data_IF_728591841069
#
_entry.id   IF_728591841069
#
_cell.length_a   1.000
_cell.length_b   1.000
_cell.length_c   1.000
_cell.angle_alpha   90.00
_cell.angle_beta   90.00
_cell.angle_gamma   90.00
#
_symmetry.space_group_name_H-M   'P 1'
#
loop_
_entity.id
_entity.type
_entity.pdbx_description
1 polymer ?
#
# COMPACT_ATOMS: atom_id res chain seq x y z
N UNK A 1 5.00 6.46 -16.65
CA UNK A 1 5.09 5.95 -15.36
C UNK A 1 6.41 4.85 -15.34
N UNK A 2 7.60 4.48 -14.81
CA UNK A 2 7.92 3.07 -14.45
C UNK A 2 7.31 2.13 -14.25
N UNK A 3 7.55 0.73 -14.80
CA UNK A 3 5.98 -0.86 -14.71
C UNK A 3 6.19 -1.02 -13.18
N UNK A 4 7.05 -0.75 -12.51
CA UNK A 4 7.32 -1.21 -10.82
C UNK A 4 6.57 -0.18 -9.91
N UNK A 5 6.96 0.82 -10.50
CA UNK A 5 5.93 2.27 -9.81
C UNK A 5 4.68 1.95 -10.13
N UNK A 6 4.29 1.49 -11.07
CA UNK A 6 2.73 1.33 -11.36
C UNK A 6 1.93 0.40 -10.83
N UNK A 7 3.21 -0.78 -10.68
CA UNK A 7 2.52 -2.10 -9.55
C UNK A 7 2.52 -2.02 -8.29
N UNK A 8 3.30 -0.89 -7.80
CA UNK A 8 3.49 -0.53 -6.46
C UNK A 8 2.10 0.24 -5.99
N UNK A 9 1.48 0.91 -6.83
CA UNK A 9 0.00 1.56 -7.03
C UNK A 9 -1.30 0.42 -7.57
N UNK A 10 -1.10 -1.02 -7.12
CA UNK A 10 -1.75 -2.05 -7.77
C UNK A 10 -2.12 -2.26 -8.70
N UNK A 11 -1.34 -2.01 -9.91
CA UNK A 11 -1.21 -2.05 -11.37
C UNK A 11 -2.51 -1.32 -12.21
N UNK A 12 -3.66 -1.13 -11.72
CA UNK A 12 -5.11 -0.71 -12.18
C UNK A 12 -5.55 0.93 -12.20
N UNK A 13 -4.75 1.70 -12.62
CA UNK A 13 -4.44 3.42 -12.51
C UNK A 13 -4.92 3.92 -11.30
N UNK A 14 -4.61 3.79 -10.32
CA UNK A 14 -4.88 3.95 -8.65
C UNK A 14 -3.74 5.09 -8.81
N UNK A 15 -4.65 6.09 -8.83
CA UNK A 15 -3.42 7.45 -8.22
C UNK A 15 -3.20 8.04 -7.14
N UNK A 16 -2.41 7.89 -6.21
CA UNK A 16 -2.00 8.39 -5.05
C UNK A 16 -2.51 10.03 -5.13
N UNK A 17 -3.16 10.55 -4.08
CA UNK A 17 -3.73 11.83 -4.27
C UNK A 17 -3.40 12.60 -3.10
N UNK A 18 -3.31 12.38 -2.28
CA UNK A 18 -2.87 13.08 -1.03
C UNK A 18 -2.15 11.95 -0.10
N UNK A 19 -1.63 12.90 0.58
CA UNK A 19 -0.33 11.72 1.74
C UNK A 19 -0.34 12.96 2.84
N UNK A 20 -0.35 12.10 4.20
CA UNK A 20 -0.92 12.24 5.45
C UNK A 20 0.36 11.39 6.29
N UNK A 21 1.52 12.68 7.09
CA UNK A 21 2.36 12.28 7.92
C UNK A 21 1.32 12.35 9.61
N UNK A 22 1.77 11.17 10.69
CA UNK A 22 1.36 11.36 11.75
C UNK A 22 2.49 10.70 12.73
N UNK A 23 2.83 10.77 13.84
CA UNK A 23 3.95 10.26 14.80
C UNK A 23 4.24 8.95 14.59
N UNK A 24 2.98 8.67 14.20
CA UNK A 24 3.20 6.69 14.36
C UNK A 24 2.52 5.96 13.35
N UNK A 25 2.20 6.58 12.17
CA UNK A 25 1.73 6.17 10.65
C UNK A 25 1.45 7.08 9.79
N UNK A 26 1.84 6.50 8.33
CA UNK A 26 1.47 7.62 6.86
C UNK A 26 0.03 7.33 6.59
N UNK A 27 -0.52 8.47 6.08
CA UNK A 27 -2.02 7.59 5.21
C UNK A 27 -2.16 7.99 4.07
N UNK A 28 -2.44 7.44 3.28
CA UNK A 28 -2.51 8.09 1.54
C UNK A 28 -4.00 7.80 0.95
N UNK A 29 -3.90 8.71 0.40
CA UNK A 29 -5.48 8.85 -0.17
C UNK A 29 -5.38 8.25 -1.82
N UNK A 30 -5.64 7.68 -2.33
CA UNK A 30 -6.05 6.69 -3.60
C UNK A 30 -7.30 6.69 -4.56
N UNK A 31 -6.97 7.46 -5.66
CA UNK A 31 -8.71 7.33 -6.20
C UNK A 31 -8.29 6.72 -7.82
N UNK A 32 -9.29 5.80 -8.21
CA UNK A 32 -9.72 4.99 -9.58
C UNK A 32 -10.79 5.26 -10.12
N UNK A 33 -10.88 6.31 -10.74
CA UNK A 33 -12.12 7.09 -11.42
C UNK A 33 -12.61 7.39 -10.83
N UNK A 34 -14.09 6.60 -9.97
CA UNK A 34 -15.31 7.25 -8.79
C UNK A 34 -14.95 6.59 -7.43
N UNK A 35 -13.87 5.39 -7.62
CA UNK A 35 -13.65 4.60 -6.36
C UNK A 35 -12.52 5.17 -5.26
N UNK A 36 -12.31 5.67 -4.12
CA UNK A 36 -11.85 6.19 -3.16
C UNK A 36 -11.09 4.98 -2.58
N UNK A 37 -9.84 5.18 -1.76
CA UNK A 37 -9.12 4.18 -0.81
C UNK A 37 -8.39 4.74 -0.29
N UNK A 38 -8.43 4.55 0.91
CA UNK A 38 -7.39 5.18 2.04
C UNK A 38 -6.57 4.01 2.61
N UNK A 39 -5.01 4.18 2.11
CA UNK A 39 -4.05 3.54 3.34
C UNK A 39 -3.24 3.89 4.14
N UNK A 40 -3.34 3.58 5.52
CA UNK A 40 -3.01 3.65 6.54
C UNK A 40 -1.79 2.52 6.96
N UNK A 41 -0.69 3.23 7.23
CA UNK A 41 0.61 2.35 7.31
C UNK A 41 1.21 2.75 8.73
N UNK A 42 1.00 1.63 9.45
CA UNK A 42 2.00 2.01 11.25
C UNK A 42 3.44 1.81 11.02
N UNK A 43 3.82 2.42 11.97
CA UNK A 43 5.64 2.28 12.37
C UNK A 43 5.72 0.60 13.03
N UNK A 44 4.69 0.08 13.60
CA UNK A 44 4.98 -0.95 14.12
C UNK A 44 4.75 -2.30 13.63
N UNK A 45 4.55 -2.32 12.05
CA UNK A 45 3.94 -3.07 10.62
C UNK A 45 2.22 -3.24 10.82
N UNK A 46 1.41 -2.42 10.87
CA UNK A 46 0.26 -2.99 10.66
C UNK A 46 -0.19 -1.99 9.68
N UNK A 47 -1.14 -2.31 9.02
CA UNK A 47 -2.11 -1.50 7.78
C UNK A 47 -3.30 -1.70 8.14
N UNK A 48 -4.01 -0.66 7.52
CA UNK A 48 -5.12 -0.56 7.32
C UNK A 48 -5.60 -0.20 5.97
N UNK A 49 -6.27 -0.42 5.15
CA UNK A 49 -7.42 -0.43 3.62
C UNK A 49 -8.79 -0.41 3.81
N UNK A 50 -8.63 0.85 3.63
CA UNK A 50 -10.29 1.27 3.13
C UNK A 50 -10.53 1.46 1.78
N UNK A 51 -11.58 0.81 1.66
CA UNK A 51 -12.25 0.77 -0.10
C UNK A 51 -13.90 1.48 0.28
N UNK A 52 -14.02 2.76 -0.28
CA UNK A 52 -15.04 3.37 -0.10
C UNK A 52 -15.66 3.49 1.45
N UNK A 53 -15.08 3.49 2.12
CA UNK A 53 -15.35 3.98 3.28
C UNK A 53 -15.44 2.70 4.08
N UNK A 54 -15.54 0.89 3.38
CA UNK A 54 -14.99 0.13 4.13
C UNK A 54 -13.78 -0.41 4.23
N UNK A 55 -13.32 -0.70 5.24
CA UNK A 55 -12.41 -1.85 5.69
C UNK A 55 -12.20 -3.09 4.83
N UNK A 56 -11.51 -3.48 4.11
CA UNK A 56 -10.55 -4.21 3.28
C UNK A 56 -9.66 -5.19 3.56
N UNK A 57 -8.96 -4.39 4.67
CA UNK A 57 -7.59 -4.82 5.21
C UNK A 57 -7.67 -4.46 6.41
N UNK A 58 -7.40 -5.08 7.54
CA UNK A 58 -6.84 -4.58 9.02
C UNK A 58 -5.82 -5.79 9.35
N UNK A 59 -4.68 -5.07 9.72
CA UNK A 59 -3.59 -6.06 10.31
C UNK A 59 -2.09 -5.98 10.31
N UNK A 60 -1.93 -6.73 10.63
CA UNK A 60 0.11 -6.93 10.51
C UNK A 60 0.48 -7.19 9.02
N UNK A 61 1.59 -6.63 8.33
CA UNK A 61 1.80 -7.04 7.28
C UNK A 61 3.01 -7.41 7.42
N UNK A 62 3.91 -7.69 9.13
CA UNK A 62 5.03 -8.44 9.21
C UNK A 62 4.44 -9.90 9.60
N UNK A 63 3.72 -10.05 9.69
CA UNK A 63 3.18 -11.81 9.97
C UNK A 63 2.53 -12.54 8.86
N UNK A 64 3.55 -13.35 8.06
CA UNK A 64 3.31 -14.03 6.97
C UNK A 64 2.19 -13.85 6.66
N UNK A 65 2.26 -14.01 5.10
CA UNK A 65 1.27 -14.66 3.89
C UNK A 65 -0.17 -14.30 4.40
N UNK A 66 -0.87 -12.88 4.27
CA UNK A 66 -1.93 -12.93 4.99
C UNK A 66 -2.57 -12.75 3.58
N UNK A 67 -3.50 -14.15 3.44
CA UNK A 67 -4.57 -13.89 1.88
C UNK A 67 -5.06 -12.70 1.29
N UNK A 68 -5.36 -11.79 1.83
CA UNK A 68 -5.31 -10.15 1.37
C UNK A 68 -4.05 -9.16 1.64
N UNK A 69 -3.11 -9.55 1.67
CA UNK A 69 -1.52 -8.99 1.91
C UNK A 69 -0.85 -9.53 1.65
N UNK A 70 0.02 -9.36 0.38
CA UNK A 70 1.30 -9.68 0.25
C UNK A 70 2.37 -8.64 0.28
N UNK A 71 3.23 -8.90 0.93
CA UNK A 71 4.72 -7.99 0.92
C UNK A 71 5.52 -8.04 0.23
N UNK A 72 5.74 -7.40 -1.18
CA UNK A 72 6.71 -7.42 -1.90
C UNK A 72 7.61 -6.25 -1.99
N UNK A 73 8.80 -6.39 -1.86
CA UNK A 73 9.95 -5.66 -1.14
C UNK A 73 10.67 -5.45 -3.23
N UNK A 74 11.04 -3.69 -2.77
CA UNK A 74 11.84 -3.83 -4.37
C UNK A 74 12.91 -2.67 -4.08
N UNK A 75 13.81 -2.69 -4.44
CA UNK A 75 14.74 -2.09 -4.79
C UNK A 75 14.77 -0.54 -5.11
N UNK A 76 15.05 0.89 -4.16
CA UNK A 76 14.97 1.87 -4.50
C UNK A 76 15.36 2.47 -5.52
N UNK A 77 16.71 2.19 -6.28
CA UNK A 77 17.49 2.68 -7.41
C UNK A 77 16.83 1.88 -8.93
N UNK A 78 16.68 0.53 -9.07
CA UNK A 78 15.85 0.40 -10.16
C UNK A 78 14.39 -0.31 -10.22
N UNK A 79 14.10 -0.45 -9.19
CA UNK A 79 12.82 -1.12 -8.81
C UNK A 79 12.75 -2.68 -9.16
N UNK A 80 13.64 -3.68 -9.04
CA UNK A 80 13.78 -4.99 -8.84
C UNK A 80 13.37 -5.34 -7.93
N UNK A 81 12.64 -6.62 -8.01
CA UNK A 81 11.80 -7.41 -6.32
C UNK A 81 13.25 -7.97 -5.40
N UNK A 82 12.81 -7.54 -4.38
CA UNK A 82 13.62 -8.28 -3.26
C UNK A 82 13.21 -9.52 -2.58
N UNK A 83 13.67 -10.67 -2.99
CA UNK A 83 13.25 -12.13 -2.42
C UNK A 83 13.91 -12.04 -0.90
N UNK A 84 12.85 -11.51 -0.01
CA UNK A 84 13.18 -12.15 1.23
C UNK A 84 13.11 -13.57 1.52
N UNK A 85 14.23 -14.02 2.11
CA UNK A 85 14.14 -15.89 2.14
C UNK A 85 14.35 -16.26 3.49
#
# INVERSE_FOLDING_TARGET
>A
MPNWLSQLAGGNNWQVYSESEYDHSVSFLLRQGKKEAEVTLFNNGYAQVDLDGKSIFDGSITSGTNKCAHLTYYRADNGDPIVLN
#
